data_IF_733998310792
#
_entry.id   IF_733998310792
#
_cell.length_a   1.000
_cell.length_b   1.000
_cell.length_c   1.000
_cell.angle_alpha   90.00
_cell.angle_beta   90.00
_cell.angle_gamma   90.00
#
_symmetry.space_group_name_H-M   'P 1'
#
loop_
_entity.id
_entity.type
_entity.pdbx_description
1 polymer ?
#
# COMPACT_ATOMS: atom_id res chain seq x y z
N UNK A 1 -44.46 -26.12 53.15
CA UNK A 1 -44.47 -27.66 52.71
C UNK A 1 -43.00 -27.40 51.73
N UNK A 2 -41.76 -28.32 52.35
CA UNK A 2 -41.37 -29.79 52.39
C UNK A 2 -40.99 -30.17 50.89
N UNK A 3 -39.58 -30.23 50.97
CA UNK A 3 -38.88 -30.92 50.52
C UNK A 3 -38.62 -31.59 48.64
N UNK A 4 -37.50 -31.71 48.21
CA UNK A 4 -36.35 -32.45 47.99
C UNK A 4 -36.40 -33.17 46.89
N UNK A 5 -34.81 -33.42 45.89
CA UNK A 5 -34.59 -33.89 44.97
C UNK A 5 -34.62 -35.40 44.71
N UNK A 6 -34.42 -35.58 43.23
CA UNK A 6 -33.82 -36.59 43.29
C UNK A 6 -33.21 -37.02 41.24
N UNK A 7 -32.45 -37.13 40.79
CA UNK A 7 -31.93 -38.24 39.81
C UNK A 7 -33.13 -39.35 39.23
N UNK A 8 -33.08 -39.57 37.78
CA UNK A 8 -33.09 -40.61 37.49
C UNK A 8 -32.75 -41.71 35.78
N UNK A 9 -31.50 -41.31 34.98
CA UNK A 9 -32.00 -41.75 33.61
C UNK A 9 -32.24 -42.93 33.24
N UNK A 10 -33.22 -43.25 32.14
CA UNK A 10 -32.71 -44.64 31.26
C UNK A 10 -32.16 -44.74 30.11
N UNK A 11 -30.86 -45.91 30.03
CA UNK A 11 -30.62 -45.77 28.71
C UNK A 11 -32.40 -46.53 27.74
N UNK A 12 -31.87 -46.43 26.63
CA UNK A 12 -32.03 -47.71 24.92
C UNK A 12 -32.14 -46.71 23.66
N UNK A 13 -30.96 -47.54 22.84
CA UNK A 13 -30.50 -48.77 22.47
C UNK A 13 -29.68 -49.21 21.45
N UNK A 14 -29.07 -49.84 20.89
CA UNK A 14 -27.70 -50.02 19.84
C UNK A 14 -29.18 -50.86 19.04
N UNK A 15 -28.77 -50.30 17.24
CA UNK A 15 -29.00 -50.88 16.47
C UNK A 15 -27.49 -50.59 15.55
N UNK A 16 -26.98 -51.69 15.20
CA UNK A 16 -25.55 -52.21 14.12
C UNK A 16 -26.36 -52.49 13.14
N UNK A 17 -25.57 -51.44 12.13
CA UNK A 17 -25.21 -52.13 10.82
C UNK A 17 -24.27 -51.61 10.29
N UNK A 18 -23.24 -52.76 9.96
CA UNK A 18 -22.30 -52.64 9.31
C UNK A 18 -22.40 -52.99 7.62
N UNK A 19 -21.52 -52.76 6.86
CA UNK A 19 -20.97 -52.77 5.98
C UNK A 19 -20.35 -52.15 4.83
N UNK A 20 -18.89 -52.20 4.58
CA UNK A 20 -18.52 -52.20 3.58
C UNK A 20 -17.41 -50.64 2.94
N UNK A 21 -16.53 -50.40 2.94
CA UNK A 21 -15.60 -49.62 2.38
C UNK A 21 -15.82 -49.05 0.38
N UNK A 22 -16.32 -47.92 0.01
CA UNK A 22 -16.51 -47.76 -1.52
C UNK A 22 -15.21 -46.62 -1.97
N UNK A 23 -14.69 -47.05 -2.32
CA UNK A 23 -14.13 -45.89 -3.70
C UNK A 23 -13.75 -44.64 -3.49
N UNK A 24 -12.07 -44.56 -3.61
CA UNK A 24 -11.47 -43.61 -3.91
C UNK A 24 -12.41 -42.99 -5.09
N UNK A 25 -12.49 -41.89 -5.77
CA UNK A 25 -13.23 -41.21 -6.79
C UNK A 25 -12.10 -39.51 -6.55
N UNK A 26 -10.63 -39.57 -7.46
CA UNK A 26 -10.68 -38.74 -8.73
C UNK A 26 -10.84 -37.49 -8.86
N UNK A 27 -9.91 -36.51 -8.34
CA UNK A 27 -9.99 -35.14 -8.18
C UNK A 27 -9.78 -35.27 -10.16
N UNK A 28 -9.90 -33.65 -10.21
CA UNK A 28 -10.05 -33.42 -11.58
C UNK A 28 -8.24 -33.17 -12.04
N UNK A 29 -7.96 -33.64 -13.24
CA UNK A 29 -6.90 -33.40 -13.75
C UNK A 29 -6.04 -32.10 -13.77
N UNK A 30 -4.46 -32.24 -13.64
CA UNK A 30 -3.72 -31.29 -14.14
C UNK A 30 -3.57 -31.50 -15.09
N UNK A 31 -4.34 -29.99 -16.19
CA UNK A 31 -3.94 -29.64 -17.51
C UNK A 31 -4.71 -28.28 -17.69
N UNK A 32 -3.49 -27.49 -17.67
CA UNK A 32 -3.22 -26.49 -18.28
C UNK A 32 -2.36 -25.48 -17.85
N UNK A 33 -0.86 -25.66 -17.73
CA UNK A 33 -0.14 -25.26 -18.07
C UNK A 33 -0.02 -24.35 -18.99
N UNK A 34 -1.09 -23.12 -19.49
CA UNK A 34 -0.92 -22.14 -20.15
C UNK A 34 0.41 -21.32 -19.42
N UNK A 35 1.20 -21.34 -20.30
CA UNK A 35 3.04 -20.70 -20.47
C UNK A 35 2.61 -19.23 -20.46
N UNK A 36 2.59 -18.45 -19.70
CA UNK A 36 2.31 -17.14 -19.13
C UNK A 36 3.53 -16.35 -20.34
N UNK A 37 2.68 -15.65 -21.61
CA UNK A 37 3.99 -14.61 -22.49
C UNK A 37 4.78 -14.44 -21.39
N UNK A 38 5.90 -13.77 -21.95
CA UNK A 38 7.23 -13.43 -20.97
C UNK A 38 6.58 -12.04 -20.91
N UNK A 39 6.26 -11.35 -19.65
CA UNK A 39 6.17 -9.90 -19.64
C UNK A 39 7.79 -9.68 -19.60
N UNK A 40 7.95 -8.35 -20.41
CA UNK A 40 8.85 -7.55 -20.39
C UNK A 40 9.04 -7.08 -19.34
N UNK A 41 10.51 -7.13 -18.89
CA UNK A 41 10.64 -6.91 -17.53
C UNK A 41 10.57 -5.69 -16.78
N UNK A 42 9.54 -5.52 -16.14
CA UNK A 42 9.55 -4.51 -14.97
C UNK A 42 10.07 -5.03 -14.37
N UNK A 43 11.61 -5.24 -13.41
CA UNK A 43 11.67 -5.78 -11.99
C UNK A 43 11.12 -5.22 -11.22
N UNK A 44 10.54 -6.24 -10.58
CA UNK A 44 9.86 -6.14 -9.44
C UNK A 44 10.62 -5.16 -8.26
N UNK A 45 10.30 -4.42 -7.64
CA UNK A 45 11.51 -3.98 -6.15
C UNK A 45 11.89 -4.33 -5.42
N UNK A 46 13.36 -4.50 -5.46
CA UNK A 46 14.21 -5.43 -4.72
C UNK A 46 14.22 -4.95 -3.59
N UNK A 47 14.08 -6.00 -2.67
CA UNK A 47 13.74 -5.59 -1.01
C UNK A 47 15.32 -5.60 -0.84
N UNK A 48 15.89 -4.52 -0.09
CA UNK A 48 17.57 -4.29 0.08
C UNK A 48 17.87 -5.01 1.25
N UNK A 49 16.81 -4.02 2.21
CA UNK A 49 16.87 -4.71 4.08
C UNK A 49 16.04 -4.86 4.31
N UNK A 50 15.67 -5.63 5.54
CA UNK A 50 14.98 -6.30 6.69
C UNK A 50 15.20 -5.70 8.02
N UNK A 51 14.31 -5.25 8.70
CA UNK A 51 14.32 -5.16 10.05
C UNK A 51 15.41 -6.40 10.81
N UNK A 52 16.76 -6.16 11.37
CA UNK A 52 17.80 -6.92 11.65
C UNK A 52 18.54 -6.39 12.91
N UNK A 53 18.61 -7.55 13.95
CA UNK A 53 18.94 -7.25 15.32
C UNK A 53 18.63 -5.48 16.37
N UNK A 54 17.13 -5.37 16.31
CA UNK A 54 16.45 -4.24 16.91
C UNK A 54 16.96 -4.36 18.12
N UNK A 55 16.86 -3.08 18.27
CA UNK A 55 17.07 -2.86 19.77
C UNK A 55 16.02 -2.21 20.45
N UNK A 56 15.16 -2.60 20.98
CA UNK A 56 14.16 -1.96 21.91
C UNK A 56 14.13 -1.04 23.74
N UNK A 57 13.49 0.31 23.85
CA UNK A 57 13.16 1.07 24.81
C UNK A 57 11.60 0.99 25.04
N UNK A 58 11.50 1.14 26.90
CA UNK A 58 10.09 1.23 26.73
C UNK A 58 10.18 2.56 27.52
N UNK A 59 8.77 3.19 28.04
CA UNK A 59 8.82 3.90 28.77
C UNK A 59 8.97 5.47 28.57
N UNK A 60 9.95 5.58 27.27
CA UNK A 60 10.64 7.19 27.01
C UNK A 60 9.93 8.37 26.64
N UNK A 61 8.36 8.33 26.45
CA UNK A 61 7.77 9.43 26.36
C UNK A 61 6.92 9.20 27.49
N UNK A 62 6.44 10.48 28.43
CA UNK A 62 5.66 10.28 29.29
C UNK A 62 4.24 10.54 28.18
N UNK A 63 3.60 9.70 27.51
CA UNK A 63 2.38 10.09 26.99
C UNK A 63 1.35 10.16 28.17
N UNK A 64 0.54 11.32 27.96
CA UNK A 64 -0.26 11.56 28.42
C UNK A 64 -1.01 13.17 28.27
N UNK A 65 -2.36 13.29 28.31
CA UNK A 65 -2.61 14.73 27.82
C UNK A 65 -2.17 15.69 28.41
N UNK A 66 -1.37 16.02 28.21
CA UNK A 66 -0.43 16.93 28.93
C UNK A 66 0.06 18.11 28.06
N UNK A 67 0.14 19.21 28.82
CA UNK A 67 0.94 20.38 27.77
C UNK A 67 2.04 20.61 27.48
N UNK A 68 2.84 20.04 28.45
CA UNK A 68 4.00 19.41 28.25
C UNK A 68 4.09 18.23 27.93
N UNK A 69 5.26 17.97 26.57
CA UNK A 69 5.39 16.82 25.99
C UNK A 69 7.08 16.66 26.66
N UNK A 70 7.38 15.64 26.88
CA UNK A 70 8.24 14.56 27.60
C UNK A 70 9.07 13.63 26.82
N UNK A 71 9.83 13.70 26.07
CA UNK A 71 10.46 12.65 25.12
C UNK A 71 11.63 12.67 25.10
N UNK A 72 12.36 11.77 26.13
CA UNK A 72 13.86 11.34 26.66
C UNK A 72 14.97 11.06 25.28
N UNK A 73 14.56 10.54 24.40
CA UNK A 73 15.28 9.73 23.24
C UNK A 73 15.31 11.43 22.20
N UNK A 74 14.26 12.34 22.24
CA UNK A 74 13.83 13.38 21.35
C UNK A 74 15.07 13.80 21.88
N UNK A 75 15.15 14.35 23.63
CA UNK A 75 15.49 15.03 24.09
C UNK A 75 17.75 15.14 23.90
N UNK A 76 17.21 13.40 23.94
CA UNK A 76 18.89 13.54 23.78
C UNK A 76 19.45 13.56 22.28
N UNK A 77 18.84 13.49 21.52
CA UNK A 77 18.92 13.28 19.72
C UNK A 77 19.11 14.48 19.80
N UNK A 78 18.60 15.84 20.30
CA UNK A 78 18.58 17.06 20.01
C UNK A 78 20.16 17.58 20.47
N UNK A 79 20.78 16.72 21.77
CA UNK A 79 21.97 17.16 21.89
C UNK A 79 22.98 16.58 21.52
N UNK A 80 22.69 14.93 20.94
CA UNK A 80 23.66 14.32 20.23
C UNK A 80 23.48 13.98 19.34
N UNK A 81 22.90 14.80 18.17
CA UNK A 81 22.06 14.12 16.79
C UNK A 81 22.71 12.62 16.13
N UNK A 82 23.91 12.15 16.78
CA UNK A 82 24.46 10.91 16.42
C UNK A 82 24.94 9.67 17.45
N UNK A 83 23.82 9.76 18.26
CA UNK A 83 23.86 8.91 19.51
C UNK A 83 23.19 7.44 18.46
N UNK A 84 24.06 6.66 19.31
CA UNK A 84 23.73 5.58 18.69
C UNK A 84 23.55 4.33 20.30
N UNK A 85 22.22 3.87 20.71
CA UNK A 85 22.52 3.15 21.62
C UNK A 85 23.21 1.63 21.35
N UNK A 86 23.76 1.26 22.60
CA UNK A 86 23.75 -0.09 22.59
C UNK A 86 23.28 -1.12 23.60
N UNK A 87 22.99 -2.47 23.62
CA UNK A 87 22.06 -2.66 24.66
C UNK A 87 22.55 -2.69 25.67
N UNK A 88 21.67 -2.44 27.05
CA UNK A 88 21.91 -2.15 28.05
C UNK A 88 22.29 -0.30 28.41
N UNK A 89 22.07 0.47 27.69
CA UNK A 89 22.39 1.48 27.46
C UNK A 89 21.34 2.22 27.86
N UNK A 90 21.63 2.80 28.81
CA UNK A 90 20.18 3.95 29.43
C UNK A 90 20.06 5.67 29.12
N UNK A 91 19.24 6.15 28.65
CA UNK A 91 19.39 7.41 27.87
C UNK A 91 19.68 8.51 29.07
N UNK A 92 19.69 8.34 30.06
CA UNK A 92 20.06 9.13 31.00
C UNK A 92 20.16 8.30 32.38
N UNK A 93 20.58 8.90 33.59
CA UNK A 93 21.20 7.88 35.15
C UNK A 93 19.92 8.15 35.77
N UNK A 94 18.83 8.73 35.57
CA UNK A 94 17.59 9.02 36.30
C UNK A 94 16.66 7.90 35.71
N UNK A 95 16.82 7.35 34.85
CA UNK A 95 15.60 6.71 33.78
C UNK A 95 16.42 5.39 34.07
N UNK A 96 15.48 4.25 34.52
CA UNK A 96 15.05 3.29 34.65
C UNK A 96 15.31 2.19 33.24
N UNK A 97 14.66 2.70 32.19
CA UNK A 97 14.45 1.91 31.17
C UNK A 97 15.89 1.86 30.61
N UNK A 98 16.48 0.57 29.97
CA UNK A 98 17.50 0.84 29.02
C UNK A 98 17.14 0.28 27.89
N UNK A 99 18.20 -0.10 26.65
CA UNK A 99 17.87 -0.56 25.61
C UNK A 99 18.09 -2.14 25.58
N UNK A 100 17.07 -2.68 24.70
CA UNK A 100 17.31 -4.58 25.46
C UNK A 100 17.60 -4.98 23.52
N UNK A 101 17.86 -5.88 23.46
CA UNK A 101 17.66 -6.69 21.94
C UNK A 101 15.98 -7.23 22.04
N UNK A 102 16.26 -7.25 20.86
CA UNK A 102 14.16 -7.50 20.65
C UNK A 102 14.37 -8.84 19.49
N UNK A 103 13.50 -9.56 19.62
CA UNK A 103 13.66 -10.85 19.01
C UNK A 103 13.01 -10.62 17.86
N UNK A 104 13.38 -10.61 16.50
CA UNK A 104 12.88 -10.60 15.49
C UNK A 104 12.36 -11.86 14.84
N UNK A 105 11.13 -11.53 14.55
CA UNK A 105 10.18 -13.03 14.13
C UNK A 105 10.07 -13.19 12.52
N UNK A 106 9.70 -14.54 11.92
CA UNK A 106 9.70 -14.56 10.96
C UNK A 106 8.81 -13.38 10.15
N UNK A 107 9.80 -12.81 9.26
CA UNK A 107 9.20 -11.80 7.99
C UNK A 107 9.45 -10.58 8.52
N UNK A 108 10.67 -10.20 9.27
CA UNK A 108 11.08 -9.26 9.98
C UNK A 108 10.35 -8.49 11.02
N UNK A 109 9.46 -9.16 11.66
CA UNK A 109 8.59 -8.41 12.53
C UNK A 109 9.03 -8.55 14.07
N UNK A 110 8.39 -7.77 14.57
CA UNK A 110 9.18 -7.64 16.26
C UNK A 110 7.85 -6.74 16.91
N UNK A 111 7.68 -7.96 18.28
CA UNK A 111 6.25 -7.63 19.10
C UNK A 111 6.82 -6.32 20.31
N UNK A 112 5.83 -5.44 19.94
CA UNK A 112 6.12 -4.22 20.53
C UNK A 112 5.00 -4.14 22.12
N UNK A 113 5.14 -5.43 22.46
CA UNK A 113 3.58 -5.42 23.83
C UNK A 113 3.99 -4.77 24.83
N UNK A 114 5.74 -4.86 25.18
CA UNK A 114 6.35 -4.45 26.51
C UNK A 114 6.74 -2.91 26.33
N UNK A 115 7.13 -2.74 24.74
CA UNK A 115 7.63 -1.12 24.34
C UNK A 115 6.48 0.59 24.46
N UNK A 116 5.73 -0.05 25.69
CA UNK A 116 4.66 1.22 25.57
C UNK A 116 5.22 2.29 25.52
N UNK A 117 4.92 3.38 25.22
CA UNK A 117 5.46 4.75 25.03
C UNK A 117 6.94 4.39 24.72
N UNK A 118 7.70 3.63 23.81
CA UNK A 118 8.90 3.25 23.70
C UNK A 118 9.35 3.48 22.43
N UNK A 119 10.47 3.05 22.23
CA UNK A 119 11.47 3.18 20.65
C UNK A 119 11.80 1.92 20.08
N UNK A 120 11.52 1.53 19.11
CA UNK A 120 12.64 0.66 18.34
C UNK A 120 13.61 1.29 17.25
N UNK A 121 14.85 0.51 17.84
CA UNK A 121 16.46 1.59 17.04
C UNK A 121 16.73 0.23 16.28
N UNK A 122 16.82 0.63 14.64
CA UNK A 122 17.36 -0.31 14.11
C UNK A 122 18.69 0.67 12.79
N UNK A 123 19.41 0.29 12.84
CA UNK A 123 20.34 0.24 12.31
C UNK A 123 21.06 -0.55 11.07
N UNK A 124 20.94 0.53 9.65
CA UNK A 124 21.35 0.28 8.04
C UNK A 124 22.50 0.45 7.94
N UNK A 125 23.82 -0.08 7.39
CA UNK A 125 25.21 0.46 6.78
C UNK A 125 25.18 0.27 5.29
N UNK A 126 25.55 1.26 4.52
CA UNK A 126 25.17 1.51 2.98
C UNK A 126 27.15 1.88 2.62
N UNK A 127 27.15 1.25 1.64
CA UNK A 127 28.32 1.34 1.16
C UNK A 127 28.75 2.73 0.06
N UNK A 128 27.80 3.57 0.10
CA UNK A 128 26.88 4.44 -1.14
C UNK A 128 25.69 5.37 -0.78
N UNK A 129 25.51 6.39 -0.85
CA UNK A 129 24.06 7.13 -0.51
C UNK A 129 23.26 6.66 -1.04
N UNK A 130 21.80 6.36 -1.02
CA UNK A 130 21.14 6.00 -1.61
C UNK A 130 19.92 6.57 -1.30
N UNK A 131 18.68 6.76 -2.03
CA UNK A 131 17.21 6.55 -1.70
C UNK A 131 16.51 5.49 -2.17
N UNK A 132 15.83 5.12 -1.15
CA UNK A 132 15.18 3.93 -0.85
C UNK A 132 13.93 3.97 -0.41
N UNK A 133 12.95 3.20 -0.80
CA UNK A 133 11.52 3.00 0.05
C UNK A 133 11.33 2.53 0.86
N UNK A 134 10.88 2.74 2.31
CA UNK A 134 10.74 2.31 3.76
C UNK A 134 8.98 1.94 3.65
N UNK A 135 9.28 0.53 3.97
CA UNK A 135 7.95 0.10 3.84
C UNK A 135 8.14 0.17 5.42
N UNK A 136 6.89 0.44 6.74
CA UNK A 136 6.94 0.26 7.33
C UNK A 136 5.66 0.17 8.38
N UNK A 137 5.44 -0.52 9.32
CA UNK A 137 4.25 -0.74 9.38
C UNK A 137 3.88 -0.72 11.38
N UNK A 138 3.01 -0.19 12.25
CA UNK A 138 3.19 -0.29 13.82
C UNK A 138 3.95 0.42 14.33
N UNK A 139 4.01 1.75 13.42
CA UNK A 139 4.57 2.97 14.39
C UNK A 139 3.76 4.65 14.78
N UNK A 140 4.21 5.41 15.47
CA UNK A 140 3.68 6.76 14.90
C UNK A 140 4.45 7.56 13.99
N UNK A 141 5.68 7.32 14.08
CA UNK A 141 6.81 7.89 12.77
C UNK A 141 7.92 7.22 13.64
N UNK A 142 8.73 7.28 12.57
CA UNK A 142 10.08 7.18 12.37
C UNK A 142 11.52 8.53 12.40
N UNK A 143 12.38 8.33 13.08
CA UNK A 143 13.70 9.17 12.65
C UNK A 143 14.33 8.29 11.90
N UNK A 144 14.83 9.57 10.69
CA UNK A 144 15.60 8.54 9.84
C UNK A 144 16.88 9.55 9.44
N UNK A 145 17.94 9.29 10.55
CA UNK A 145 19.53 10.01 10.41
C UNK A 145 18.60 11.19 11.40
N UNK A 146 17.62 11.38 12.12
CA UNK A 146 17.16 12.65 13.00
C UNK A 146 16.08 13.09 12.13
N UNK A 147 15.87 12.81 10.95
CA UNK A 147 14.50 13.35 10.15
C UNK A 147 13.52 12.88 10.41
N UNK A 148 12.22 13.52 10.77
CA UNK A 148 11.27 12.44 11.28
C UNK A 148 10.37 12.35 9.72
N UNK A 149 9.52 10.79 10.13
CA UNK A 149 8.79 10.32 8.90
C UNK A 149 7.33 10.05 9.32
N UNK A 150 6.62 10.02 8.42
CA UNK A 150 5.13 9.85 9.14
C UNK A 150 5.13 8.25 9.68
N UNK A 151 4.27 7.70 10.28
CA UNK A 151 4.17 6.11 10.57
C UNK A 151 2.83 5.54 9.77
N UNK A 152 2.87 4.53 10.31
CA UNK A 152 1.60 3.69 9.99
C UNK A 152 1.39 2.91 11.00
N UNK A 153 0.38 3.66 11.93
CA UNK A 153 0.14 3.30 13.28
C UNK A 153 -0.51 2.16 13.69
N UNK A 154 -1.78 1.96 12.22
CA UNK A 154 -3.07 0.82 12.18
C UNK A 154 -2.27 -0.16 11.17
N UNK A 155 -1.35 0.12 10.39
CA UNK A 155 -0.79 -1.44 9.53
C UNK A 155 -1.93 -1.62 9.05
N UNK A 156 -1.86 -0.27 8.12
CA UNK A 156 -2.72 -0.57 6.49
C UNK A 156 -2.23 -0.49 5.48
N UNK A 157 -1.10 -0.96 5.36
CA UNK A 157 0.43 -0.89 4.52
C UNK A 157 -0.23 0.09 3.35
N UNK A 158 -0.13 1.49 3.95
CA UNK A 158 -0.76 2.89 2.71
C UNK A 158 0.56 4.14 3.04
N UNK A 159 1.51 3.66 4.04
CA UNK A 159 2.30 4.41 4.14
C UNK A 159 3.43 3.55 3.67
N UNK A 160 4.33 3.97 2.48
CA UNK A 160 6.00 3.24 2.29
C UNK A 160 6.14 4.78 1.97
N UNK A 161 7.18 5.02 2.49
CA UNK A 161 7.80 6.58 2.13
C UNK A 161 9.44 6.54 1.80
N UNK A 162 9.37 7.54 0.63
CA UNK A 162 10.58 7.79 0.50
C UNK A 162 12.01 8.63 1.40
N UNK A 163 12.89 7.78 1.64
CA UNK A 163 13.96 8.10 2.13
C UNK A 163 15.31 8.11 1.90
N UNK A 164 16.31 8.86 1.96
CA UNK A 164 17.47 8.85 1.92
C UNK A 164 18.59 8.52 2.92
N UNK A 165 19.09 7.61 2.09
CA UNK A 165 20.59 6.82 3.03
C UNK A 165 21.94 7.54 2.52
N UNK A 166 22.54 8.12 3.54
CA UNK A 166 24.07 8.06 3.59
C UNK A 166 24.68 7.13 3.41
N UNK A 167 26.13 7.16 3.00
CA UNK A 167 27.03 6.10 3.27
C UNK A 167 27.45 5.62 4.40
N UNK A 168 27.94 4.74 5.01
CA UNK A 168 28.66 4.46 6.58
C UNK A 168 26.44 4.15 7.17
N UNK A 169 26.85 4.47 8.75
CA UNK A 169 25.56 4.27 9.46
C UNK A 169 24.64 4.73 8.97
N UNK A 170 23.27 4.43 8.97
CA UNK A 170 22.02 4.76 8.50
C UNK A 170 21.37 4.61 10.16
N UNK A 171 20.43 5.56 10.77
CA UNK A 171 19.92 5.19 12.25
C UNK A 171 18.42 5.64 11.93
N UNK A 172 17.34 4.48 12.39
CA UNK A 172 16.02 4.56 12.27
C UNK A 172 15.78 4.52 13.87
N UNK A 173 15.05 5.52 14.44
CA UNK A 173 14.08 5.53 15.63
C UNK A 173 12.77 5.61 15.39
N UNK A 174 12.13 4.02 15.39
CA UNK A 174 10.72 4.22 15.33
C UNK A 174 9.63 4.59 16.72
N UNK A 175 9.24 5.45 16.61
CA UNK A 175 8.73 5.37 17.77
C UNK A 175 7.22 4.41 18.07
N UNK A 176 7.40 3.67 19.05
CA UNK A 176 6.39 2.51 18.68
C UNK A 176 5.31 2.25 20.43
N UNK A 177 4.35 1.51 20.50
CA UNK A 177 3.78 1.54 21.66
C UNK A 177 2.45 0.57 21.45
N UNK A 178 2.38 0.41 20.05
CA UNK A 178 0.86 -0.67 19.51
C UNK A 178 1.77 -1.64 19.13
N UNK A 179 0.92 -2.93 19.12
CA UNK A 179 1.09 -4.10 18.08
C UNK A 179 2.87 -4.83 17.93
N UNK A 180 2.68 -4.80 16.80
CA UNK A 180 3.88 -5.40 16.20
C UNK A 180 4.20 -4.13 14.95
N UNK A 181 5.71 -4.44 15.01
CA UNK A 181 6.60 -3.19 14.37
C UNK A 181 7.38 -4.41 12.71
N UNK A 182 7.05 -3.99 11.61
CA UNK A 182 7.61 -4.65 10.57
C UNK A 182 8.37 -3.38 9.83
N UNK A 183 9.55 -3.38 9.71
CA UNK A 183 10.41 -2.36 8.73
C UNK A 183 11.10 -3.00 7.37
N UNK A 184 10.90 -2.00 6.26
CA UNK A 184 11.63 -3.08 5.13
C UNK A 184 12.29 -2.18 4.30
N UNK A 185 13.24 -1.65 3.24
CA UNK A 185 13.77 -0.89 2.66
C UNK A 185 13.86 -2.03 1.56
N UNK A 186 12.95 -0.94 0.71
CA UNK A 186 13.29 -1.51 -0.94
C UNK A 186 13.63 -0.55 -1.82
N UNK A 187 14.28 -0.63 -2.58
CA UNK A 187 14.87 -0.23 -4.28
C UNK A 187 13.65 0.76 -4.97
N UNK A 188 13.81 2.22 -4.69
CA UNK A 188 12.64 2.84 -5.49
C UNK A 188 13.06 2.29 -7.12
N UNK A 189 11.58 2.07 -7.84
CA UNK A 189 11.32 1.84 -8.94
C UNK A 189 11.72 2.88 -10.04
N UNK A 190 11.49 4.31 -9.39
CA UNK A 190 11.94 4.92 -10.17
C UNK A 190 12.26 6.59 -9.23
N UNK A 191 13.08 7.82 -9.72
CA UNK A 191 13.27 8.84 -9.58
C UNK A 191 11.61 9.51 -8.94
N UNK A 192 10.84 9.01 -9.54
CA UNK A 192 9.11 9.63 -9.73
C UNK A 192 8.16 8.81 -10.25
N UNK A 193 7.42 8.26 -9.34
CA UNK A 193 6.50 7.09 -9.81
C UNK A 193 5.37 7.30 -9.08
N UNK A 194 3.97 6.79 -9.56
CA UNK A 194 3.21 6.00 -8.84
C UNK A 194 2.79 5.30 -8.13
N UNK A 195 2.76 5.46 -6.44
CA UNK A 195 2.65 4.16 -5.58
C UNK A 195 1.43 3.51 -5.66
N UNK A 196 1.43 2.29 -5.80
CA UNK A 196 0.44 1.33 -5.91
C UNK A 196 -0.76 1.07 -4.92
N UNK A 197 -0.24 1.27 -3.68
CA UNK A 197 -1.09 0.79 -2.49
C UNK A 197 -2.02 1.62 -1.62
N UNK A 198 -2.30 2.75 -2.43
CA UNK A 198 -3.69 3.72 -1.56
C UNK A 198 -4.01 4.26 -3.33
N UNK A 199 -4.20 3.34 -4.32
CA UNK A 199 -5.15 3.68 -5.82
C UNK A 199 -6.72 3.83 -4.94
N UNK A 200 -7.35 4.90 -5.13
CA UNK A 200 -8.55 5.35 -4.76
C UNK A 200 -9.37 5.46 -6.24
N UNK A 201 -9.55 4.48 -6.98
CA UNK A 201 -10.26 4.27 -8.13
C UNK A 201 -11.53 4.12 -8.27
N UNK A 202 -12.73 4.62 -8.90
CA UNK A 202 -13.70 4.49 -8.92
C UNK A 202 -14.06 2.71 -9.67
N UNK A 203 -15.35 2.51 -9.61
CA UNK A 203 -15.87 1.30 -10.23
C UNK A 203 -16.12 2.10 -11.77
N UNK A 204 -15.90 1.77 -12.88
CA UNK A 204 -17.01 2.02 -13.96
C UNK A 204 -18.10 1.23 -13.91
N UNK A 205 -19.00 1.68 -14.20
CA UNK A 205 -20.42 1.29 -14.53
C UNK A 205 -21.04 1.68 -15.93
N UNK A 206 -22.16 0.26 -16.06
CA UNK A 206 -22.87 0.57 -17.78
C UNK A 206 -24.12 1.83 -16.90
N UNK A 207 -24.49 2.89 -17.38
CA UNK A 207 -25.57 3.86 -17.33
C UNK A 207 -27.08 2.74 -18.07
N UNK A 208 -26.86 2.72 -18.72
CA UNK A 208 -27.73 1.97 -20.23
C UNK A 208 -27.78 3.36 -20.24
N UNK A 209 -29.27 3.32 -21.36
CA UNK A 209 -29.85 4.20 -22.59
C UNK A 209 -30.33 5.48 -21.47
N UNK A 210 -30.62 5.37 -20.43
CA UNK A 210 -31.09 6.16 -19.73
C UNK A 210 -30.31 7.22 -18.70
N UNK A 211 -29.45 7.03 -18.86
CA UNK A 211 -28.42 8.21 -17.91
C UNK A 211 -26.84 7.98 -18.75
N UNK A 212 -27.09 9.73 -19.25
CA UNK A 212 -25.28 10.11 -19.41
C UNK A 212 -24.66 9.72 -18.55
N UNK A 213 -23.39 8.82 -19.12
CA UNK A 213 -22.15 8.32 -18.35
C UNK A 213 -21.49 9.64 -18.05
N UNK A 214 -21.26 10.18 -17.35
CA UNK A 214 -19.95 10.93 -16.95
C UNK A 214 -18.82 11.50 -17.61
N UNK A 215 -18.70 12.43 -18.47
CA UNK A 215 -17.87 12.72 -18.91
C UNK A 215 -16.07 12.26 -18.32
N UNK A 216 -15.81 12.68 -17.63
CA UNK A 216 -14.70 11.49 -16.24
C UNK A 216 -15.16 10.56 -15.18
N UNK A 217 -14.06 9.91 -14.89
CA UNK A 217 -14.32 9.46 -13.75
C UNK A 217 -13.04 9.47 -13.14
N UNK A 218 -13.11 10.52 -11.66
CA UNK A 218 -11.90 10.41 -11.28
C UNK A 218 -11.35 9.62 -10.31
N UNK A 219 -9.70 9.56 -10.49
CA UNK A 219 -9.19 8.56 -9.51
C UNK A 219 -8.27 9.46 -8.42
N UNK A 220 -7.62 8.52 -7.30
CA UNK A 220 -7.05 9.41 -6.41
C UNK A 220 -5.87 8.17 -6.55
N UNK A 221 -4.47 8.92 -7.23
CA UNK A 221 -3.45 8.48 -7.06
C UNK A 221 -2.06 8.77 -6.02
N UNK A 222 -1.21 8.34 -4.95
CA UNK A 222 0.01 8.55 -4.75
C UNK A 222 0.51 8.68 -5.77
N UNK A 223 1.49 9.70 -5.61
CA UNK A 223 2.66 10.19 -6.68
C UNK A 223 3.74 10.69 -5.54
N UNK A 224 4.74 9.43 -5.66
CA UNK A 224 6.33 9.81 -4.95
C UNK A 224 7.62 10.35 -5.79
N UNK A 225 8.27 11.76 -5.10
CA UNK A 225 8.97 11.71 -5.10
C UNK A 225 10.52 11.05 -4.58
N UNK A 226 11.30 9.97 -5.19
CA UNK A 226 12.30 9.60 -4.37
C UNK A 226 13.27 10.13 -4.30
N UNK A 227 13.83 11.40 -5.21
CA UNK A 227 14.91 11.76 -5.47
C UNK A 227 14.59 12.98 -3.93
N UNK A 228 16.36 13.50 -4.16
CA UNK A 228 16.77 14.57 -3.17
C UNK A 228 16.34 15.94 -3.89
N UNK A 229 15.65 16.16 -5.10
CA UNK A 229 15.75 17.31 -5.81
C UNK A 229 14.08 17.73 -5.83
N UNK A 230 13.87 18.73 -5.49
CA UNK A 230 12.84 19.25 -6.34
C UNK A 230 12.27 19.43 -7.54
N UNK A 231 10.88 19.06 -7.96
CA UNK A 231 11.24 18.36 -9.12
C UNK A 231 9.20 19.05 -9.84
N UNK A 232 9.70 19.34 -11.08
CA UNK A 232 8.73 19.88 -11.41
C UNK A 232 8.49 19.73 -13.31
N UNK A 233 6.97 20.56 -13.86
CA UNK A 233 7.30 20.28 -14.87
C UNK A 233 7.07 18.60 -15.62
N UNK A 234 6.23 18.18 -14.55
CA UNK A 234 5.59 16.80 -14.26
C UNK A 234 4.22 16.82 -14.89
N UNK A 235 4.13 15.26 -15.70
CA UNK A 235 2.80 15.24 -16.58
C UNK A 235 2.56 13.57 -15.99
N UNK A 236 1.13 13.87 -15.77
CA UNK A 236 0.48 12.50 -15.12
C UNK A 236 -0.80 12.15 -16.07
N UNK A 237 -0.13 11.27 -17.13
CA UNK A 237 -0.61 10.25 -17.77
C UNK A 237 -1.44 9.19 -17.45
N UNK A 238 -2.95 9.15 -17.65
CA UNK A 238 -3.53 8.15 -17.60
C UNK A 238 -4.34 7.45 -19.25
N UNK A 239 -3.84 5.65 -19.15
CA UNK A 239 -4.24 5.45 -20.49
C UNK A 239 -4.76 4.09 -19.92
N UNK A 240 -5.99 3.21 -21.21
CA UNK A 240 -6.50 2.63 -20.87
C UNK A 240 -5.45 1.52 -21.62
N UNK A 241 -5.18 0.36 -21.17
CA UNK A 241 -4.16 -0.84 -21.68
C UNK A 241 -5.02 -2.15 -22.58
N UNK A 242 -4.59 -1.91 -23.53
CA UNK A 242 -5.30 -2.96 -24.51
C UNK A 242 -6.80 -3.18 -25.26
N UNK A 243 -6.59 -1.86 -25.74
CA UNK A 243 -7.79 -1.20 -26.49
C UNK A 243 -7.56 -0.13 -27.04
N UNK A 244 -7.01 -0.41 -28.61
CA UNK A 244 -6.66 0.65 -29.97
C UNK A 244 -7.85 1.51 -30.18
N UNK A 245 -7.10 2.14 -30.46
CA UNK A 245 -8.45 3.45 -31.16
C UNK A 245 -8.27 2.45 -33.05
N UNK A 246 -7.72 1.60 -33.43
CA UNK A 246 -8.07 0.98 -34.74
C UNK A 246 -8.91 0.06 -34.28
N UNK A 247 -9.05 -0.24 -33.28
CA UNK A 247 -10.02 -1.26 -32.81
C UNK A 247 -12.01 -0.94 -32.86
N UNK A 248 -11.84 0.56 -32.65
CA UNK A 248 -13.12 0.98 -32.79
C UNK A 248 -14.00 1.34 -33.89
N UNK A 249 -15.20 0.58 -33.98
CA UNK A 249 -15.83 0.81 -35.08
C UNK A 249 -16.44 2.08 -35.63
N UNK A 250 -16.23 2.73 -36.85
CA UNK A 250 -16.40 4.14 -37.27
C UNK A 250 -17.89 5.05 -37.21
N UNK A 251 -18.23 4.39 -36.19
CA UNK A 251 -19.61 5.60 -35.66
C UNK A 251 -18.98 5.37 -33.56
N UNK A 252 -18.25 6.64 -33.83
CA UNK A 252 -18.55 7.63 -33.25
C UNK A 252 -16.95 8.89 -32.36
N UNK A 253 -17.26 9.54 -32.89
CA UNK A 253 -15.80 10.50 -33.12
C UNK A 253 -15.89 10.84 -30.87
N UNK A 254 -17.17 10.87 -30.34
CA UNK A 254 -16.74 10.63 -28.80
C UNK A 254 -16.31 9.19 -28.34
N UNK A 255 -16.06 7.93 -29.23
CA UNK A 255 -15.86 7.12 -28.88
C UNK A 255 -14.16 7.34 -28.65
N UNK A 256 -13.83 7.65 -29.91
CA UNK A 256 -12.29 8.38 -29.99
C UNK A 256 -11.63 9.25 -28.57
N UNK A 257 -12.88 9.78 -28.28
CA UNK A 257 -12.95 11.10 -27.67
C UNK A 257 -12.66 10.19 -26.06
N UNK A 258 -13.23 9.01 -26.05
CA UNK A 258 -13.50 8.64 -24.45
C UNK A 258 -12.14 7.57 -24.07
N UNK A 259 -11.45 7.16 -25.48
CA UNK A 259 -10.19 5.98 -25.17
C UNK A 259 -8.82 7.37 -25.45
N UNK A 260 -8.95 8.23 -24.98
CA UNK A 260 -8.09 9.49 -25.02
C UNK A 260 -7.28 9.20 -23.76
N UNK A 261 -5.82 8.97 -24.13
CA UNK A 261 -5.00 9.40 -22.87
C UNK A 261 -5.37 10.55 -21.95
N UNK A 262 -5.56 10.56 -20.92
CA UNK A 262 -5.58 12.13 -20.05
C UNK A 262 -4.84 12.47 -19.66
N UNK A 263 -3.99 13.62 -19.96
CA UNK A 263 -2.66 13.97 -19.14
C UNK A 263 -2.60 15.16 -18.45
N UNK A 264 -2.62 14.85 -17.44
CA UNK A 264 -2.66 16.15 -16.10
C UNK A 264 -1.28 16.90 -15.74
N UNK A 265 -0.56 17.88 -15.54
CA UNK A 265 0.32 18.50 -14.66
C UNK A 265 0.38 18.37 -13.61
N UNK A 266 1.94 17.63 -13.01
CA UNK A 266 1.55 17.67 -11.52
C UNK A 266 2.24 18.86 -11.21
N UNK A 267 1.61 19.01 -9.47
CA UNK A 267 2.44 20.19 -9.06
C UNK A 267 3.99 20.10 -8.24
N UNK A 268 4.65 20.93 -8.11
CA UNK A 268 5.86 20.69 -7.42
C UNK A 268 6.13 20.01 -6.05
N UNK A 269 7.02 18.72 -6.59
CA UNK A 269 6.90 17.83 -5.74
C UNK A 269 8.06 18.05 -4.96
N UNK A 270 7.66 18.04 -3.71
CA UNK A 270 9.10 18.24 -2.63
C UNK A 270 10.08 16.97 -3.06
N UNK A 271 11.63 17.26 -2.73
CA UNK A 271 12.32 16.01 -2.25
C UNK A 271 11.19 15.31 -1.48
N UNK A 272 12.10 13.54 -1.64
CA UNK A 272 11.26 12.69 -0.49
C UNK A 272 10.17 13.05 -0.36
N UNK A 273 9.09 13.05 -0.89
CA UNK A 273 7.83 13.35 -0.36
C UNK A 273 6.81 12.31 -1.26
N UNK A 274 5.53 11.91 -0.90
CA UNK A 274 4.18 11.62 -1.37
C UNK A 274 2.99 12.68 -1.53
N UNK A 275 2.76 12.53 -2.69
CA UNK A 275 1.68 13.33 -2.91
C UNK A 275 -0.19 12.87 -3.50
N UNK A 276 -1.08 12.99 -2.64
CA UNK A 276 -2.16 12.44 -3.46
C UNK A 276 -2.87 13.16 -4.39
N UNK A 277 -2.72 12.83 -5.34
CA UNK A 277 -3.10 13.48 -6.73
C UNK A 277 -4.54 12.87 -7.72
N UNK A 278 -5.15 13.69 -7.43
CA UNK A 278 -6.37 13.47 -8.30
C UNK A 278 -6.23 13.25 -9.87
N UNK A 279 -7.04 12.66 -10.62
CA UNK A 279 -5.86 12.19 -11.96
C UNK A 279 -7.75 11.92 -12.48
N UNK A 280 -8.05 12.28 -13.42
CA UNK A 280 -9.20 11.88 -14.70
C UNK A 280 -9.16 10.77 -15.09
N UNK A 281 -9.55 9.81 -15.49
CA UNK A 281 -9.30 8.40 -15.95
C UNK A 281 -10.39 8.26 -17.31
N UNK A 282 -9.66 8.01 -18.12
CA UNK A 282 -10.32 7.57 -20.02
C UNK A 282 -11.87 6.91 -19.42
N UNK A 283 -12.92 8.24 -20.19
CA UNK A 283 -14.51 8.07 -20.33
C UNK A 283 -15.22 7.08 -20.52
N UNK A 284 -16.02 6.56 -19.10
CA UNK A 284 -16.74 5.13 -19.42
C UNK A 284 -18.13 5.37 -20.66
N UNK A 285 -18.00 6.72 -21.67
CA UNK A 285 -18.80 6.45 -22.75
C UNK A 285 -18.22 4.66 -23.45
N UNK A 286 -17.09 4.02 -23.28
CA UNK A 286 -16.68 2.79 -23.03
C UNK A 286 -17.38 2.16 -22.59
N UNK A 287 -18.84 2.55 -21.86
CA UNK A 287 -19.88 1.75 -20.72
C UNK A 287 -20.40 0.67 -21.69
N UNK A 288 -21.33 1.39 -22.51
CA UNK A 288 -22.36 0.75 -23.32
C UNK A 288 -22.21 0.35 -24.36
N UNK A 289 -20.77 0.81 -25.01
CA UNK A 289 -20.82 0.70 -26.55
C UNK A 289 -19.83 0.03 -26.29
N UNK A 290 -18.54 0.08 -25.62
CA UNK A 290 -17.17 -0.83 -25.27
C UNK A 290 -17.84 -2.11 -24.65
N UNK A 291 -18.37 -2.54 -23.50
CA UNK A 291 -19.26 -3.88 -23.50
C UNK A 291 -19.36 -4.38 -24.61
N UNK A 292 -20.54 -3.76 -25.62
CA UNK A 292 -20.92 -4.36 -26.71
C UNK A 292 -19.80 -4.83 -27.60
N UNK A 293 -18.71 -4.22 -27.56
CA UNK A 293 -17.63 -4.53 -28.80
C UNK A 293 -16.96 -5.70 -27.53
N UNK A 294 -16.39 -5.43 -26.64
CA UNK A 294 -15.47 -6.44 -26.07
C UNK A 294 -16.44 -7.30 -25.96
N UNK A 295 -17.44 -7.56 -25.67
CA UNK A 295 -18.47 -8.86 -25.59
C UNK A 295 -18.69 -9.69 -26.91
N UNK A 296 -19.08 -8.65 -27.97
CA UNK A 296 -18.64 -9.11 -29.51
C UNK A 296 -17.52 -9.73 -29.80
N UNK A 297 -16.37 -9.36 -29.42
CA UNK A 297 -15.19 -9.96 -30.16
C UNK A 297 -14.42 -10.75 -29.07
N UNK A 298 -14.93 -10.71 -27.79
CA UNK A 298 -14.46 -11.93 -26.50
C UNK A 298 -14.81 -12.70 -25.44
N UNK A 299 -16.68 -12.74 -26.14
CA UNK A 299 -17.43 -13.79 -25.61
C UNK A 299 -17.18 -13.65 -24.30
N UNK A 300 -16.81 -13.06 -23.72
CA UNK A 300 -16.70 -12.60 -22.18
C UNK A 300 -17.63 -11.94 -21.55
N UNK A 301 -17.57 -11.97 -19.81
CA UNK A 301 -17.99 -10.97 -19.43
C UNK A 301 -16.43 -10.54 -18.98
N UNK A 302 -16.22 -9.12 -18.84
CA UNK A 302 -15.20 -8.15 -18.75
C UNK A 302 -16.01 -7.87 -17.27
N UNK A 303 -14.80 -7.75 -16.12
CA UNK A 303 -14.98 -7.56 -14.99
C UNK A 303 -13.73 -6.28 -14.62
N UNK A 304 -12.91 -6.29 -15.60
CA UNK A 304 -11.79 -5.48 -15.41
C UNK A 304 -11.45 -4.85 -16.48
N UNK A 305 -10.96 -3.83 -16.38
CA UNK A 305 -9.74 -2.90 -17.48
C UNK A 305 -8.50 -2.53 -16.67
N UNK A 306 -7.79 -2.89 -17.54
CA UNK A 306 -6.13 -2.88 -17.19
C UNK A 306 -6.21 -0.84 -17.38
N UNK A 307 -5.28 -0.04 -16.38
CA UNK A 307 -5.29 1.18 -16.38
C UNK A 307 -3.79 1.30 -16.53
N UNK A 308 -2.64 2.03 -17.45
CA UNK A 308 -1.37 2.68 -16.87
C UNK A 308 -1.28 3.55 -16.82
N UNK A 309 -0.54 4.06 -15.29
CA UNK A 309 -0.55 5.44 -14.98
C UNK A 309 1.27 6.03 -15.33
N UNK A 310 1.03 7.04 -15.96
CA UNK A 310 2.49 7.41 -16.65
C UNK A 310 3.23 8.30 -16.19
N UNK A 311 4.21 8.85 -15.43
CA UNK A 311 5.26 9.87 -15.04
C UNK A 311 5.74 10.64 -16.19
N UNK A 312 5.44 11.38 -16.66
CA UNK A 312 5.98 12.19 -17.74
C UNK A 312 6.95 13.43 -17.97
N UNK A 313 8.02 13.79 -18.78
CA UNK A 313 8.37 14.82 -18.35
C UNK A 313 9.44 15.42 -19.89
N UNK A 314 8.78 16.21 -20.74
CA UNK A 314 8.92 17.13 -22.00
C UNK A 314 8.52 15.75 -22.65
N UNK A 315 7.30 14.94 -22.52
CA UNK A 315 6.88 13.76 -23.39
C UNK A 315 7.68 12.13 -23.60
N UNK A 316 9.32 12.45 -22.52
CA UNK A 316 9.74 10.89 -21.88
C UNK A 316 8.81 10.64 -20.96
N UNK A 317 8.32 9.19 -21.08
CA UNK A 317 8.13 8.43 -20.03
C UNK A 317 9.09 8.34 -18.61
N UNK A 318 8.78 8.73 -17.56
CA UNK A 318 10.28 7.96 -16.51
C UNK A 318 9.77 6.80 -15.81
N UNK A 319 8.48 6.62 -15.63
CA UNK A 319 7.95 5.22 -15.01
C UNK A 319 6.78 5.29 -14.79
N UNK A 320 6.30 4.07 -15.44
CA UNK A 320 4.86 3.58 -15.37
C UNK A 320 4.49 2.66 -14.21
N UNK A 321 3.31 2.70 -13.56
CA UNK A 321 2.71 1.90 -12.85
C UNK A 321 1.26 1.14 -13.74
N UNK A 322 1.11 0.32 -13.69
CA UNK A 322 0.06 -0.63 -14.23
C UNK A 322 -0.91 -0.59 -12.73
N UNK A 323 -2.46 -0.64 -12.88
CA UNK A 323 -3.04 -0.63 -12.36
C UNK A 323 -4.57 -1.05 -13.09
N UNK A 324 -5.41 -2.25 -12.20
CA UNK A 324 -6.76 -2.60 -12.76
C UNK A 324 -8.08 -1.26 -12.26
N UNK A 325 -8.84 -1.36 -13.04
CA UNK A 325 -10.33 -0.85 -12.93
C UNK A 325 -11.47 -1.78 -12.99
N UNK A 326 -11.67 -1.62 -11.72
CA UNK A 326 -13.58 -3.22 -11.96
C UNK A 326 -14.46 -2.26 -12.61
N UNK A 327 -15.22 -3.29 -13.43
CA UNK A 327 -16.34 -2.66 -14.57
C UNK A 327 -17.48 -3.51 -13.30
N UNK A 328 -18.92 -2.63 -13.36
CA UNK A 328 -19.37 -3.41 -12.34
C UNK A 328 -21.09 -3.30 -13.78
N UNK A 329 -21.88 -3.96 -13.26
CA UNK A 329 -23.03 -4.20 -14.06
C UNK A 329 -24.23 -3.34 -14.14
N UNK A 330 -25.10 -3.00 -14.32
CA UNK A 330 -26.61 -2.28 -14.01
C UNK A 330 -27.47 -2.92 -12.99
N UNK A 331 -27.02 -1.39 -11.81
CA UNK A 331 -28.23 -2.15 -10.94
C UNK A 331 -27.63 -2.74 -9.67
N UNK A 332 -26.10 -2.79 -9.66
CA UNK A 332 -25.46 -3.68 -8.52
C UNK A 332 -24.18 -2.58 -7.79
N UNK A 333 -24.42 -2.47 -6.56
CA UNK A 333 -23.67 -1.76 -5.89
C UNK A 333 -22.16 -0.86 -6.67
N UNK A 334 -21.57 0.01 -6.72
CA UNK A 334 -20.53 0.75 -7.10
C UNK A 334 -19.90 1.82 -6.23
N UNK A 335 -18.76 1.78 -6.50
CA UNK A 335 -17.59 2.87 -6.01
C UNK A 335 -17.23 3.86 -6.77
N UNK A 336 -18.19 5.43 -6.36
CA UNK A 336 -17.38 6.29 -6.88
C UNK A 336 -16.75 7.55 -6.19
N UNK A 337 -15.08 7.49 -6.78
CA UNK A 337 -14.44 8.78 -6.22
C UNK A 337 -14.93 10.24 -6.01
N UNK A 338 -14.77 10.68 -5.06
CA UNK A 338 -15.16 11.89 -4.73
C UNK A 338 -14.50 12.85 -5.01
N UNK A 339 -14.55 13.88 -6.03
CA UNK A 339 -13.92 14.69 -6.00
C UNK A 339 -14.49 16.28 -5.75
N UNK A 340 -13.32 16.88 -5.24
CA UNK A 340 -14.10 18.26 -4.69
C UNK A 340 -13.36 19.25 -5.43
N UNK A 341 -14.43 20.02 -5.80
CA UNK A 341 -14.47 21.72 -6.63
C UNK A 341 -14.17 22.39 -5.65
N UNK A 342 -13.32 22.41 -5.01
CA UNK A 342 -12.88 23.77 -4.10
C UNK A 342 -11.98 23.22 -3.66
N UNK A 343 -11.26 22.71 -3.83
CA UNK A 343 -9.47 22.01 -3.17
C UNK A 343 -8.70 21.07 -4.17
N UNK A 344 -9.37 20.47 -5.12
CA UNK A 344 -9.07 19.69 -6.25
C UNK A 344 -8.78 18.09 -5.68
N UNK A 345 -9.15 17.76 -4.74
CA UNK A 345 -8.95 16.80 -3.85
C UNK A 345 -9.48 15.57 -4.13
N UNK A 346 -9.16 14.26 -4.22
CA UNK A 346 -9.58 12.94 -4.07
C UNK A 346 -8.73 12.45 -3.08
#
# INVERSE_FOLDING_TARGET
MRRVYILGGLLLALLCFSLAPTAAQDGPADDDKAERPPADTAKSPEMLFELADPLGISMVSLGSRSAVFIDHLLARLTKEPSYTPTAGDKLSDDLEPAWQSLEVHEKGGVEQGDLRAGYVYWQVECDAPMNLILDARGHSYVLVNGEPRGGDVYNRDRTKLPVALNQGINRFFFKTGRGRLRAELWQRPADVFVAPQDMTLPDYTFYGSYRRPPSYYYGGVIVSNASNEWVEGLELETALVGVSEEDVPDETERMRQALKTVTRPLPLLAPLSTNKICVELPSALAGDNLRYWLMRERDEKISELNLAFRVKRGGKVLSETPAKIRVIEKGKPYKETFWSSIDGTC
#
